data_IF_963729020573
#
_entry.id   IF_963729020573
#
_cell.length_a   1.000
_cell.length_b   1.000
_cell.length_c   1.000
_cell.angle_alpha   90.00
_cell.angle_beta   90.00
_cell.angle_gamma   90.00
#
_symmetry.space_group_name_H-M   'P 1'
#
loop_
_entity.id
_entity.type
_entity.pdbx_description
1 polymer ?
#
# COMPACT_ATOMS: atom_id res chain seq x y z
N UNK A 1 -22.07 6.13 38.85
CA UNK A 1 -22.22 6.42 37.25
C UNK A 1 -21.66 7.58 36.91
N UNK A 2 -20.53 7.73 36.71
CA UNK A 2 -19.40 8.96 36.43
C UNK A 2 -19.40 9.35 34.66
N UNK A 3 -20.37 10.62 34.20
CA UNK A 3 -21.20 10.65 32.93
C UNK A 3 -20.05 11.63 32.29
N UNK A 4 -19.44 11.70 32.51
CA UNK A 4 -18.38 12.30 31.98
C UNK A 4 -17.07 11.78 30.52
N UNK A 5 -17.28 10.51 30.54
CA UNK A 5 -16.44 9.90 29.56
C UNK A 5 -17.17 10.11 28.25
N UNK A 6 -18.41 10.84 27.77
CA UNK A 6 -19.25 11.44 27.08
C UNK A 6 -18.55 12.45 25.96
N UNK A 7 -17.43 13.56 26.36
CA UNK A 7 -17.09 14.31 25.90
C UNK A 7 -16.16 14.14 25.13
N UNK A 8 -15.79 12.97 24.97
CA UNK A 8 -14.63 12.68 23.72
C UNK A 8 -15.29 12.52 22.49
N UNK A 9 -15.28 13.73 21.98
CA UNK A 9 -15.84 13.45 20.64
C UNK A 9 -15.43 12.88 19.60
N UNK A 10 -13.42 12.88 19.48
CA UNK A 10 -12.36 12.60 19.02
C UNK A 10 -12.72 10.85 18.85
N UNK A 11 -12.78 10.48 19.98
CA UNK A 11 -12.08 8.84 20.69
C UNK A 11 -13.71 8.35 19.98
N UNK A 12 -14.86 9.05 20.20
CA UNK A 12 -16.14 8.43 19.50
C UNK A 12 -16.10 8.21 17.81
N UNK A 13 -15.34 9.56 17.22
CA UNK A 13 -15.16 9.71 15.70
C UNK A 13 -14.20 8.49 15.51
N UNK A 14 -12.90 8.49 16.60
CA UNK A 14 -11.95 7.43 15.79
C UNK A 14 -12.56 6.20 15.63
N UNK A 15 -12.88 5.66 16.76
CA UNK A 15 -13.05 4.49 17.03
C UNK A 15 -14.93 4.05 16.05
N UNK A 16 -15.30 4.95 15.66
CA UNK A 16 -16.34 5.31 14.17
C UNK A 16 -15.86 4.97 13.28
N UNK A 17 -14.86 5.72 12.97
CA UNK A 17 -13.75 5.83 11.81
C UNK A 17 -13.19 4.53 11.83
N UNK A 18 -12.48 3.99 12.48
CA UNK A 18 -12.45 2.52 12.78
C UNK A 18 -12.97 1.46 12.43
N UNK A 19 -14.32 1.56 12.86
CA UNK A 19 -15.52 0.34 12.49
C UNK A 19 -15.87 0.59 11.77
N UNK A 20 -16.11 1.65 10.67
CA UNK A 20 -16.69 2.23 9.33
C UNK A 20 -15.34 1.82 8.39
N UNK A 21 -14.43 1.32 8.82
CA UNK A 21 -13.43 0.89 7.60
C UNK A 21 -12.43 2.17 7.09
N UNK A 22 -12.62 3.44 7.31
CA UNK A 22 -12.47 4.73 7.23
C UNK A 22 -10.58 4.41 7.74
N UNK A 23 -10.22 3.62 7.21
CA UNK A 23 -8.82 3.77 7.82
C UNK A 23 -7.84 4.63 6.76
N UNK A 24 -6.63 4.89 6.95
CA UNK A 24 -5.57 5.32 6.27
C UNK A 24 -5.38 4.19 4.86
N UNK A 25 -5.35 2.81 5.06
CA UNK A 25 -5.62 1.67 4.25
C UNK A 25 -6.30 1.41 3.34
N UNK A 26 -7.69 1.85 3.84
CA UNK A 26 -8.16 2.10 2.36
C UNK A 26 -8.42 3.29 1.19
N UNK A 27 -8.04 3.98 1.97
CA UNK A 27 -7.52 5.23 1.02
C UNK A 27 -6.20 4.95 -0.06
N UNK A 28 -5.24 4.05 0.31
CA UNK A 28 -4.26 3.66 -0.01
C UNK A 28 -4.61 3.03 -0.99
N UNK A 29 -5.18 1.85 -0.72
CA UNK A 29 -6.29 0.61 -1.72
C UNK A 29 -7.17 1.40 -3.02
N UNK A 30 -7.70 2.62 -2.29
CA UNK A 30 -8.32 3.14 -3.58
C UNK A 30 -7.19 3.93 -4.50
N UNK A 31 -6.34 4.99 -3.65
CA UNK A 31 -5.62 5.80 -4.57
C UNK A 31 -4.82 4.84 -6.00
N UNK A 32 -4.57 3.32 -5.25
CA UNK A 32 -3.51 2.46 -6.02
C UNK A 32 -4.90 1.97 -7.00
N UNK A 33 -5.92 1.45 -6.97
CA UNK A 33 -6.48 0.80 -7.78
C UNK A 33 -7.87 1.85 -8.49
N UNK A 34 -7.47 3.05 -8.20
CA UNK A 34 -8.18 4.67 -9.07
C UNK A 34 -8.21 3.81 -10.54
N UNK A 35 -9.52 4.12 -11.76
CA UNK A 35 -9.38 4.02 -12.97
C UNK A 35 -9.42 5.62 -13.17
N UNK A 36 -9.73 5.53 -14.65
CA UNK A 36 -10.22 6.80 -15.16
C UNK A 36 -11.40 6.67 -15.39
N UNK A 37 -12.60 7.30 -15.06
CA UNK A 37 -13.75 7.38 -15.38
C UNK A 37 -14.29 7.33 -16.95
N UNK A 38 -15.05 7.16 -17.48
CA UNK A 38 -15.68 7.19 -19.09
C UNK A 38 -15.98 9.14 -19.76
N UNK A 39 -16.42 9.48 -18.56
CA UNK A 39 -16.30 10.83 -18.61
C UNK A 39 -15.81 12.32 -17.91
N UNK A 40 -14.35 11.62 -17.34
CA UNK A 40 -14.09 12.29 -16.31
C UNK A 40 -12.43 13.23 -17.38
N UNK A 41 -12.73 14.05 -17.28
CA UNK A 41 -11.45 15.20 -17.92
C UNK A 41 -10.40 14.51 -16.80
N UNK A 42 -9.35 15.07 -17.29
CA UNK A 42 -7.94 15.00 -16.39
C UNK A 42 -7.83 15.66 -15.28
N UNK A 43 -8.38 16.85 -15.63
CA UNK A 43 -8.40 17.63 -13.98
C UNK A 43 -8.97 17.14 -13.18
N UNK A 44 -10.29 17.08 -13.57
CA UNK A 44 -11.03 15.77 -12.38
C UNK A 44 -10.53 14.95 -11.83
N UNK A 45 -10.06 13.92 -12.98
CA UNK A 45 -9.16 12.95 -12.52
C UNK A 45 -8.08 13.04 -11.41
N UNK A 46 -7.02 14.22 -11.62
CA UNK A 46 -6.40 14.74 -10.89
C UNK A 46 -6.54 15.33 -9.42
N UNK A 47 -7.67 15.77 -9.44
CA UNK A 47 -8.16 16.52 -8.03
C UNK A 47 -8.59 15.02 -7.09
N UNK A 48 -9.23 14.11 -7.73
CA UNK A 48 -9.47 12.92 -6.85
C UNK A 48 -7.79 11.97 -6.64
N UNK A 49 -7.11 12.16 -7.40
CA UNK A 49 -5.84 11.64 -6.72
C UNK A 49 -5.56 12.12 -5.85
N UNK A 50 -5.35 13.39 -6.10
CA UNK A 50 -4.71 14.50 -5.22
C UNK A 50 -5.70 14.58 -3.51
N UNK A 51 -6.87 13.86 -3.63
CA UNK A 51 -7.88 14.11 -2.47
C UNK A 51 -7.26 12.54 -1.94
N UNK A 52 -7.42 11.04 -2.99
CA UNK A 52 -7.32 10.17 -2.26
C UNK A 52 -5.55 9.93 -1.49
N UNK A 53 -4.84 10.79 -1.96
CA UNK A 53 -3.29 11.11 -1.46
C UNK A 53 -3.40 11.52 -0.48
N UNK A 54 -4.23 12.34 -0.32
CA UNK A 54 -4.16 13.71 1.14
C UNK A 54 -4.72 12.59 2.20
N UNK A 55 -5.69 12.03 2.09
CA UNK A 55 -6.88 10.98 2.94
C UNK A 55 -5.57 9.72 3.27
N UNK A 56 -5.02 9.30 2.67
CA UNK A 56 -4.20 8.23 2.26
C UNK A 56 -3.24 8.36 3.97
N UNK A 57 -1.97 9.66 3.36
CA UNK A 57 -0.79 9.79 4.05
C UNK A 57 -0.85 11.03 5.03
N UNK A 58 -2.19 11.41 5.23
CA UNK A 58 -2.82 12.24 6.25
C UNK A 58 -1.74 13.27 6.79
N UNK A 59 -1.28 14.39 5.57
CA UNK A 59 -0.29 15.28 6.18
C UNK A 59 -0.17 15.91 7.40
N UNK A 60 -1.45 16.03 7.57
CA UNK A 60 -1.27 17.69 8.73
C UNK A 60 -0.73 16.63 9.99
N UNK A 61 -0.01 17.07 10.41
CA UNK A 61 0.86 16.72 11.71
C UNK A 61 1.92 15.99 11.45
N UNK A 62 2.75 15.52 10.15
CA UNK A 62 3.48 14.63 9.71
C UNK A 62 4.68 15.61 9.10
N UNK A 63 5.68 14.89 9.39
CA UNK A 63 7.02 15.46 8.75
C UNK A 63 7.55 14.97 7.32
N UNK A 64 8.11 15.37 6.71
CA UNK A 64 8.30 14.56 5.42
C UNK A 64 9.39 13.34 5.35
N UNK A 65 9.49 13.45 6.28
CA UNK A 65 10.22 12.08 6.48
C UNK A 65 9.09 11.05 7.15
N UNK A 66 8.59 10.84 7.45
CA UNK A 66 6.69 10.14 8.17
C UNK A 66 6.08 10.18 6.80
N UNK A 67 5.82 11.39 5.88
CA UNK A 67 5.11 11.11 4.61
C UNK A 67 6.33 9.72 3.75
N UNK A 68 7.22 10.43 3.79
CA UNK A 68 8.26 9.43 2.71
C UNK A 68 8.41 7.72 3.47
N UNK A 69 8.51 7.33 4.71
CA UNK A 69 8.23 6.43 5.04
C UNK A 69 6.83 5.54 4.78
N UNK A 70 6.05 6.50 5.04
CA UNK A 70 4.49 5.99 4.43
C UNK A 70 4.59 5.15 3.03
N UNK A 71 5.09 5.87 2.02
CA UNK A 71 5.45 5.56 0.60
C UNK A 71 6.14 4.78 0.70
N UNK A 72 7.69 4.40 1.33
CA UNK A 72 8.79 3.72 1.86
C UNK A 72 7.53 2.26 2.03
N UNK A 73 6.96 2.38 3.04
CA UNK A 73 6.01 0.99 3.71
C UNK A 73 5.72 0.22 2.59
N UNK A 74 4.56 0.86 1.76
CA UNK A 74 4.01 0.82 0.82
C UNK A 74 4.74 -0.10 -0.49
N UNK A 75 5.69 0.55 -0.78
CA UNK A 75 6.60 -0.32 -1.60
C UNK A 75 7.07 -1.59 -0.70
N UNK A 76 7.83 -1.33 0.19
CA UNK A 76 8.17 -2.81 1.13
C UNK A 76 7.22 -3.88 0.91
N UNK A 77 5.55 -3.86 1.64
CA UNK A 77 4.90 -4.55 1.29
C UNK A 77 4.71 -5.10 0.08
N UNK A 78 4.41 -4.40 -0.67
CA UNK A 78 4.21 -5.15 -2.23
C UNK A 78 5.07 -6.53 -2.71
N UNK A 79 6.43 -5.65 -2.04
CA UNK A 79 8.04 -6.66 -1.84
C UNK A 79 8.11 -8.18 -1.38
N UNK A 80 7.12 -7.68 -0.64
CA UNK A 80 6.86 -9.13 0.84
C UNK A 80 5.78 -9.90 -0.19
N UNK A 81 6.23 -11.39 0.27
CA UNK A 81 5.22 -12.42 -0.34
C UNK A 81 3.73 -12.15 1.11
N UNK A 82 2.85 -12.87 -0.09
CA UNK A 82 1.47 -12.45 1.01
C UNK A 82 1.35 -12.57 2.14
N UNK A 83 1.37 -13.93 2.79
CA UNK A 83 1.88 -14.51 3.59
C UNK A 83 2.77 -13.73 4.60
N UNK A 84 3.63 -13.05 4.33
CA UNK A 84 4.30 -11.88 5.20
C UNK A 84 3.65 -10.80 5.71
N UNK A 85 3.02 -10.44 4.09
CA UNK A 85 1.75 -8.92 4.50
C UNK A 85 1.35 -9.35 5.62
N UNK A 86 0.44 -10.17 5.20
CA UNK A 86 -0.76 -10.63 6.37
C UNK A 86 -0.75 -11.09 8.00
N UNK A 87 1.09 -11.56 8.10
CA UNK A 87 1.23 -11.76 9.22
C UNK A 87 1.57 -10.21 10.25
N UNK A 88 2.16 -9.52 9.34
CA UNK A 88 2.72 -8.08 9.86
C UNK A 88 1.31 -7.35 9.87
N UNK A 89 0.36 -7.40 9.00
CA UNK A 89 -0.96 -6.70 9.56
C UNK A 89 -1.76 -6.75 10.53
N UNK A 90 -1.62 -8.19 10.72
CA UNK A 90 -2.47 -8.74 11.78
C UNK A 90 -1.79 -8.30 13.05
N UNK A 91 -1.07 -7.73 13.13
CA UNK A 91 0.16 -7.43 14.36
C UNK A 91 0.28 -6.00 14.62
N UNK A 92 -0.78 -5.10 13.62
CA UNK A 92 -0.83 -3.44 13.50
C UNK A 92 0.21 -2.86 14.02
N UNK A 93 1.24 -2.76 13.24
CA UNK A 93 2.65 -2.11 13.98
C UNK A 93 2.42 -0.38 13.63
N UNK A 94 2.79 0.40 14.82
CA UNK A 94 2.60 1.22 14.70
C UNK A 94 3.54 2.38 14.06
N UNK A 95 4.63 1.83 13.59
CA UNK A 95 5.13 2.54 12.48
C UNK A 95 6.50 1.90 11.72
N UNK A 96 6.93 2.32 10.52
CA UNK A 96 7.85 1.33 9.89
C UNK A 96 8.99 0.18 10.14
N UNK A 97 9.65 0.92 11.52
CA UNK A 97 10.64 -0.03 12.30
C UNK A 97 10.08 -1.14 13.02
N UNK A 98 8.36 -1.20 13.56
CA UNK A 98 8.21 -2.06 13.83
C UNK A 98 7.69 -3.07 13.03
N UNK A 99 7.16 -2.85 11.86
CA UNK A 99 6.79 -3.86 10.67
C UNK A 99 8.46 -4.56 9.81
N UNK A 100 9.34 -4.10 10.01
CA UNK A 100 10.73 -4.42 9.31
C UNK A 100 10.92 -5.37 10.36
N UNK A 101 10.96 -5.27 11.76
CA UNK A 101 11.25 -5.98 12.62
C UNK A 101 10.45 -7.27 13.06
N UNK A 102 9.32 -6.98 12.78
CA UNK A 102 7.97 -8.08 12.45
C UNK A 102 8.41 -9.35 11.66
N UNK A 103 8.93 -8.30 10.35
CA UNK A 103 9.52 -8.75 9.00
C UNK A 103 10.83 -9.86 9.40
N UNK A 104 11.45 -9.38 9.98
CA UNK A 104 12.44 -9.99 10.46
C UNK A 104 12.37 -11.53 10.62
N UNK A 105 11.41 -11.00 12.16
CA UNK A 105 11.41 -12.05 13.18
C UNK A 105 10.77 -13.33 12.48
N UNK A 106 9.66 -12.54 11.23
CA UNK A 106 8.67 -14.25 10.50
C UNK A 106 9.65 -14.75 9.65
N UNK A 107 10.89 -13.96 9.24
CA UNK A 107 12.08 -14.64 8.20
C UNK A 107 12.94 -15.47 8.98
N UNK A 108 13.48 -15.41 10.29
CA UNK A 108 13.89 -16.20 11.17
C UNK A 108 13.19 -17.03 12.05
N UNK A 109 11.85 -17.41 12.19
CA UNK A 109 11.04 -18.39 12.36
C UNK A 109 10.78 -18.85 11.58
N UNK A 110 11.11 -18.66 9.96
CA UNK A 110 10.65 -19.47 8.93
C UNK A 110 11.49 -20.40 8.49
N UNK A 111 11.27 -22.11 8.06
CA UNK A 111 12.71 -22.64 7.87
C UNK A 111 12.81 -21.94 5.75
N UNK A 112 14.06 -21.91 6.08
CA UNK A 112 15.21 -21.86 5.04
C UNK A 112 15.22 -21.96 3.48
N UNK A 113 13.88 -22.42 3.29
CA UNK A 113 13.63 -22.96 1.73
C UNK A 113 11.77 -21.92 1.65
N UNK A 114 11.36 -21.60 2.26
CA UNK A 114 10.64 -20.46 1.57
C UNK A 114 10.96 -19.08 1.42
N UNK A 115 10.80 -18.54 0.32
CA UNK A 115 11.25 -16.64 0.17
C UNK A 115 10.36 -16.19 0.95
N UNK A 116 10.57 -15.12 1.74
CA UNK A 116 10.13 -13.72 1.96
C UNK A 116 9.48 -13.13 1.26
N UNK A 117 10.38 -13.03 -0.07
CA UNK A 117 10.42 -12.04 -1.36
C UNK A 117 8.69 -12.69 -2.16
N UNK A 118 8.24 -11.73 -2.56
CA UNK A 118 7.92 -12.04 -3.82
C UNK A 118 8.25 -12.39 -5.14
N UNK A 119 8.23 -13.68 -5.43
CA UNK A 119 8.01 -14.13 -6.49
C UNK A 119 6.49 -13.67 -7.60
N UNK A 120 7.50 -12.28 -8.45
CA UNK A 120 6.30 -12.38 -9.73
C UNK A 120 6.83 -13.68 -10.06
N UNK A 121 5.57 -14.09 -10.11
CA UNK A 121 5.18 -15.87 -11.34
C UNK A 121 5.72 -15.27 -12.79
N UNK A 122 7.10 -15.13 -13.08
CA UNK A 122 7.83 -14.79 -14.15
C UNK A 122 6.68 -15.65 -15.45
N UNK A 123 5.53 -14.76 -15.56
CA UNK A 123 5.02 -15.29 -16.85
C UNK A 123 5.90 -14.83 -18.15
N UNK A 124 6.60 -16.06 -18.78
CA UNK A 124 7.33 -15.97 -19.58
C UNK A 124 7.06 -15.20 -20.59
N UNK A 125 8.07 -14.03 -20.58
CA UNK A 125 8.05 -13.72 -22.07
C UNK A 125 8.74 -14.30 -22.89
N UNK A 126 8.75 -14.97 -23.48
CA UNK A 126 9.20 -15.43 -24.86
C UNK A 126 9.55 -14.85 -25.90
N UNK A 127 10.99 -14.07 -26.12
CA UNK A 127 11.29 -13.43 -27.01
C UNK A 127 10.79 -14.15 -28.40
N UNK A 128 9.88 -13.04 -29.39
CA UNK A 128 9.32 -13.20 -30.47
C UNK A 128 10.90 -13.09 -31.24
N UNK A 129 11.22 -14.51 -32.18
CA UNK A 129 12.30 -14.24 -32.68
C UNK A 129 11.99 -13.06 -33.57
N UNK A 130 12.76 -11.95 -33.99
CA UNK A 130 12.95 -11.17 -35.45
C UNK A 130 12.44 -11.81 -36.49
N UNK A 131 11.94 -11.21 -37.08
CA UNK A 131 11.81 -11.28 -38.61
C UNK A 131 12.87 -10.51 -39.58
N UNK A 132 13.86 -11.19 -39.73
CA UNK A 132 14.71 -10.67 -40.91
C UNK A 132 14.25 -11.14 -42.36
N UNK A 133 13.51 -10.47 -43.16
CA UNK A 133 12.83 -10.45 -44.34
C UNK A 133 14.00 -10.10 -44.95
N UNK A 134 14.88 -10.79 -45.69
CA UNK A 134 16.05 -10.14 -46.44
C UNK A 134 14.80 -8.97 -47.83
N UNK A 135 15.49 -7.66 -47.43
CA UNK A 135 15.33 -6.99 -48.75
C UNK A 135 16.45 -6.89 -49.33
N UNK A 136 16.16 -7.63 -50.55
CA UNK A 136 17.28 -7.28 -52.01
C UNK A 136 17.28 -6.41 -52.56
N UNK A 137 18.54 -6.04 -53.29
CA UNK A 137 17.87 -5.01 -54.46
C UNK A 137 18.34 -3.95 -54.07
N UNK A 138 19.69 -3.18 -54.68
CA UNK A 138 19.82 -2.64 -55.82
C UNK A 138 21.86 -2.97 -56.50
#
# INVERSE_FOLDING_TARGET
MDVDASMDYDHVKAAILQKYEISSETYHLRFRSLQVEPNESPRELFVRLKELYGRWVRPRGKTIDEINETIILEQYFRMLSPELQVWIKERNPRDAAEAVFLADAFVAARRRNQSWAYKAMKKDYTPVPGNTSPTGNV
#
